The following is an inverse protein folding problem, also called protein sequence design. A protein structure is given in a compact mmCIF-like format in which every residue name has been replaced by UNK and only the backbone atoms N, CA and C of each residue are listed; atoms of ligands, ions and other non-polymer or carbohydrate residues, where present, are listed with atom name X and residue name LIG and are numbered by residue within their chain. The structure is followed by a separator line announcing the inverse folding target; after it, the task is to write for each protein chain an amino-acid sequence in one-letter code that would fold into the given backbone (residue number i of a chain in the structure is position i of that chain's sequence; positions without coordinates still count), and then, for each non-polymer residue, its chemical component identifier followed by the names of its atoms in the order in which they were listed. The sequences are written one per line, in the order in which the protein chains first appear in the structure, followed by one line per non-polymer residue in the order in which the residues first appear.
data_IF_273200078555
#
_entry.id   IF_273200078555
#
_cell.length_a   1.000
_cell.length_b   1.000
_cell.length_c   1.000
_cell.angle_alpha   90.00
_cell.angle_beta   90.00
_cell.angle_gamma   90.00
#
_symmetry.space_group_name_H-M   'P 1'
#
loop_
_entity.id
_entity.type
_entity.pdbx_description
1 polymer ?
#
# COMPACT_ATOMS: atom_id res chain seq x y z
N UNK A 1 4.54 -5.39 -11.69
CA UNK A 1 4.14 -4.83 -10.19
C UNK A 1 3.80 -4.29 -9.66
N UNK A 2 2.43 -3.49 -9.88
CA UNK A 2 1.43 -2.91 -8.93
C UNK A 2 0.35 -4.52 -9.20
N UNK A 3 0.40 -5.18 -10.02
CA UNK A 3 -1.05 -6.34 -9.74
C UNK A 3 -0.24 -7.22 -8.42
N UNK A 4 1.17 -7.51 -8.54
CA UNK A 4 1.77 -8.07 -7.07
C UNK A 4 1.46 -7.75 -5.69
N UNK A 5 1.48 -6.32 -5.99
CA UNK A 5 1.46 -5.42 -4.28
C UNK A 5 -0.32 -5.53 -4.17
N UNK A 6 -0.97 -5.66 -5.17
CA UNK A 6 -2.72 -5.08 -4.73
C UNK A 6 -3.16 -7.21 -4.11
N UNK A 7 -2.41 -7.94 -5.08
CA UNK A 7 -2.63 -9.43 -4.26
C UNK A 7 -2.10 -9.57 -3.04
N UNK A 8 -0.96 -9.24 -2.58
CA UNK A 8 -0.17 -9.52 -1.32
C UNK A 8 -1.05 -8.61 -0.78
N UNK A 9 -1.32 -7.25 -0.78
CA UNK A 9 -2.37 -6.72 0.49
C UNK A 9 -3.53 -7.59 0.74
N UNK A 10 -4.58 -7.99 -0.25
CA UNK A 10 -5.85 -8.48 -0.33
C UNK A 10 -5.26 -9.72 0.75
N UNK A 11 -4.45 -10.36 0.33
CA UNK A 11 -4.07 -11.70 0.96
C UNK A 11 -4.32 -11.18 2.19
N UNK A 12 -2.89 -10.45 2.74
CA UNK A 12 -1.89 -9.90 4.35
C UNK A 12 -3.23 -9.66 5.20
N UNK A 13 -4.54 -8.72 4.71
CA UNK A 13 -5.34 -7.95 5.30
C UNK A 13 -6.29 -8.71 6.09
N UNK A 14 -6.68 -10.51 5.29
CA UNK A 14 -6.98 -11.35 6.52
C UNK A 14 -6.71 -11.22 7.60
N UNK A 15 -5.03 -11.03 8.02
CA UNK A 15 -4.74 -11.36 9.15
C UNK A 15 -4.91 -10.45 10.38
N UNK A 16 -5.23 -9.24 9.66
CA UNK A 16 -5.56 -8.14 10.21
C UNK A 16 -4.31 -7.68 10.90
N UNK A 17 -3.62 -7.08 10.01
CA UNK A 17 -2.44 -6.28 10.93
C UNK A 17 -2.91 -4.81 12.02
N UNK A 18 -2.20 -4.74 12.76
CA UNK A 18 -2.42 -3.59 13.60
C UNK A 18 -1.72 -2.11 12.82
N UNK A 19 -1.22 -2.19 11.72
CA UNK A 19 -0.47 -1.19 10.47
C UNK A 19 0.06 -1.87 9.49
N UNK A 20 0.22 -1.16 8.69
CA UNK A 20 1.16 -1.26 7.55
C UNK A 20 1.95 -0.13 7.21
N UNK A 21 2.99 -0.11 6.76
CA UNK A 21 4.10 0.61 6.39
C UNK A 21 4.37 1.01 4.62
N UNK A 22 4.30 2.43 4.20
CA UNK A 22 4.49 2.17 2.71
C UNK A 22 6.04 2.67 2.73
N UNK A 23 6.88 2.37 1.92
CA UNK A 23 8.35 3.18 1.93
C UNK A 23 8.31 4.32 0.65
N UNK A 24 9.13 5.27 0.90
CA UNK A 24 9.17 6.48 -0.05
C UNK A 24 10.82 6.36 -0.44
N UNK A 25 10.73 6.65 -1.91
CA UNK A 25 12.40 6.56 -2.24
C UNK A 25 12.01 8.15 -2.68
N UNK A 26 13.70 8.09 -2.48
CA UNK A 26 14.57 9.56 -2.35
C UNK A 26 14.10 10.41 -3.93
N UNK A 27 13.86 9.41 -5.07
CA UNK A 27 13.74 9.97 -6.46
C UNK A 27 12.52 10.74 -6.52
N UNK A 28 12.36 11.33 -7.50
CA UNK A 28 11.22 12.81 -8.22
C UNK A 28 10.24 11.93 -8.53
N UNK A 29 9.18 11.55 -8.06
CA UNK A 29 7.85 11.06 -8.67
C UNK A 29 7.39 9.94 -7.57
N UNK A 30 8.00 9.75 -6.73
CA UNK A 30 7.74 8.51 -5.24
C UNK A 30 6.96 8.82 -4.69
N UNK A 31 6.78 10.28 -4.59
CA UNK A 31 5.73 11.07 -4.11
C UNK A 31 4.50 10.40 -3.65
N UNK A 32 4.08 11.12 -5.55
CA UNK A 32 2.21 10.38 -6.06
C UNK A 32 2.10 8.95 -5.98
N UNK A 33 3.17 8.08 -6.25
CA UNK A 33 3.38 6.93 -5.87
C UNK A 33 3.22 6.43 -4.49
N UNK A 34 3.45 6.54 -3.84
CA UNK A 34 3.49 6.29 -2.28
C UNK A 34 2.29 7.33 -1.61
N UNK A 35 1.87 7.93 -1.95
CA UNK A 35 0.51 8.70 -1.50
C UNK A 35 -0.69 7.74 -2.21
N UNK A 36 -0.65 7.58 -3.37
CA UNK A 36 -1.79 6.99 -4.26
C UNK A 36 -2.04 5.09 -3.74
N UNK A 37 -0.62 5.24 -3.11
CA UNK A 37 -0.71 3.50 -2.54
C UNK A 37 -1.11 3.40 -0.92
N UNK A 38 -0.70 4.62 -0.39
CA UNK A 38 -1.05 4.73 1.07
C UNK A 38 -3.12 4.63 0.73
N UNK A 39 -3.54 6.06 0.12
CA UNK A 39 -5.29 6.20 -0.23
C UNK A 39 -5.63 4.66 -0.43
N UNK A 40 -5.00 4.01 -1.78
CA UNK A 40 -5.41 2.73 -1.53
C UNK A 40 -5.88 1.69 -0.78
N UNK A 41 -4.53 1.56 0.06
CA UNK A 41 -4.75 0.42 1.28
C UNK A 41 -5.67 0.62 2.26
N UNK A 42 -6.08 2.06 2.64
CA UNK A 42 -7.21 2.74 3.33
C UNK A 42 -8.22 2.53 2.60
N UNK A 43 -8.63 2.78 1.57
CA UNK A 43 -10.09 2.57 1.05
C UNK A 43 -10.43 1.05 0.82
N UNK A 44 -9.30 0.06 0.36
CA UNK A 44 -9.77 -0.96 0.32
C UNK A 44 -9.24 -1.43 1.59
N UNK A 45 -9.11 -1.90 2.30
CA UNK A 45 -8.56 -2.60 3.90
C UNK A 45 -9.51 -1.92 5.23
N UNK A 46 -9.63 -0.36 5.06
CA UNK A 46 -9.83 0.35 6.31
C UNK A 46 -8.87 0.48 7.33
N UNK A 47 -7.76 0.01 7.27
CA UNK A 47 -6.54 0.61 7.71
C UNK A 47 -6.31 2.07 7.41
#
# INVERSE_FOLDING_TARGET
MEQTLWNSIDRLSSLKPKFVSVTYGANSGERDRTHSVIKGIKERTGL
#
